data_IF_036331633720
#
_entry.id   IF_036331633720
#
_cell.length_a   1.000
_cell.length_b   1.000
_cell.length_c   1.000
_cell.angle_alpha   90.00
_cell.angle_beta   90.00
_cell.angle_gamma   90.00
#
_symmetry.space_group_name_H-M   'P 1'
#
loop_
_entity.id
_entity.type
_entity.pdbx_description
1 polymer ?
#
# COMPACT_ATOMS: atom_id res chain seq x y z
N UNK A 1 -19.06 5.98 -6.04
CA UNK A 1 -17.46 6.26 -5.46
C UNK A 1 -16.63 6.87 -6.60
N UNK A 2 -15.83 7.56 -6.80
CA UNK A 2 -14.51 7.78 -8.05
C UNK A 2 -13.11 6.60 -7.89
N UNK A 3 -13.59 5.42 -8.33
CA UNK A 3 -12.79 4.63 -7.78
C UNK A 3 -11.14 5.09 -8.56
N UNK A 4 -11.22 5.09 -9.75
CA UNK A 4 -10.03 6.00 -10.20
C UNK A 4 -9.28 6.93 -9.53
N UNK A 5 -9.48 8.13 -9.17
CA UNK A 5 -9.50 9.44 -8.34
C UNK A 5 -8.81 8.77 -6.59
N UNK A 6 -9.31 7.83 -6.67
CA UNK A 6 -9.65 7.09 -4.65
C UNK A 6 -8.15 6.51 -4.96
N UNK A 7 -8.05 5.65 -6.24
CA UNK A 7 -6.86 5.00 -5.83
C UNK A 7 -5.20 6.04 -6.28
N UNK A 8 -5.50 6.89 -7.41
CA UNK A 8 -4.30 7.74 -7.51
C UNK A 8 -4.44 8.62 -6.12
N UNK A 9 -5.15 9.32 -5.26
CA UNK A 9 -4.83 9.52 -4.10
C UNK A 9 -4.48 8.92 -2.78
N UNK A 10 -4.67 7.80 -2.92
CA UNK A 10 -4.24 6.92 -1.99
C UNK A 10 -2.94 6.27 -2.26
N UNK A 11 -2.93 5.79 -4.05
CA UNK A 11 -1.24 5.51 -4.75
C UNK A 11 -0.55 6.85 -3.85
N UNK A 12 -0.22 7.73 -4.43
CA UNK A 12 0.33 9.04 -4.42
C UNK A 12 0.82 9.31 -3.13
N UNK A 13 -0.46 9.20 -2.03
CA UNK A 13 -0.01 9.56 0.00
C UNK A 13 1.24 8.27 0.49
N UNK A 14 1.21 6.92 -0.30
CA UNK A 14 1.49 5.86 0.12
C UNK A 14 3.43 5.99 -0.79
N UNK A 15 3.63 6.61 -1.86
CA UNK A 15 4.54 7.43 -2.66
C UNK A 15 5.42 8.19 -1.67
N UNK A 16 5.01 9.33 -0.98
CA UNK A 16 5.50 10.08 -0.21
C UNK A 16 5.96 9.57 1.13
N UNK A 17 4.73 8.69 1.48
CA UNK A 17 5.40 8.14 2.62
C UNK A 17 6.69 6.97 2.34
N UNK A 18 6.72 6.09 1.35
CA UNK A 18 7.77 5.04 1.26
C UNK A 18 9.32 5.70 0.86
N UNK A 19 9.22 6.95 -0.05
CA UNK A 19 10.05 7.86 -0.02
C UNK A 19 10.59 8.39 1.35
N UNK A 20 10.20 8.82 1.90
CA UNK A 20 10.67 9.40 3.45
C UNK A 20 10.92 8.47 4.26
N UNK A 21 10.20 6.95 4.31
CA UNK A 21 10.85 5.82 4.60
C UNK A 21 12.26 5.35 4.13
N UNK A 22 12.48 5.30 2.75
CA UNK A 22 13.83 4.84 2.07
C UNK A 22 15.05 6.03 2.07
N UNK A 23 14.64 7.06 2.31
CA UNK A 23 15.69 8.16 2.93
C UNK A 23 15.81 7.47 4.29
N UNK A 24 14.86 7.55 5.47
CA UNK A 24 15.89 7.33 6.72
C UNK A 24 16.11 6.04 6.84
N UNK A 25 16.12 5.30 5.97
CA UNK A 25 17.01 3.63 5.97
C UNK A 25 18.14 4.29 5.27
N UNK A 26 18.36 4.22 4.46
CA UNK A 26 19.64 5.36 3.59
C UNK A 26 20.29 5.94 4.61
N UNK A 27 19.45 7.10 5.38
CA UNK A 27 20.34 7.87 6.29
C UNK A 27 21.01 6.86 7.51
N UNK A 28 20.38 6.12 7.77
CA UNK A 28 20.57 5.50 9.16
C UNK A 28 21.40 3.99 9.18
N UNK A 29 21.62 3.61 7.63
CA UNK A 29 22.34 2.20 7.46
C UNK A 29 21.58 1.15 7.41
N UNK A 30 20.58 0.87 8.26
CA UNK A 30 19.90 -0.05 8.80
C UNK A 30 19.07 -0.76 7.73
N UNK A 31 19.05 -1.79 7.27
CA UNK A 31 18.04 -2.29 5.98
C UNK A 31 16.82 -3.43 6.37
N UNK A 32 17.10 -2.91 8.06
CA UNK A 32 15.94 -4.16 8.84
C UNK A 32 14.64 -4.28 7.82
N UNK A 33 14.32 -2.65 7.58
CA UNK A 33 12.73 -2.69 7.21
C UNK A 33 12.97 -2.41 5.49
N UNK A 34 13.83 -3.08 5.08
CA UNK A 34 13.49 -3.30 3.58
C UNK A 34 12.41 -3.55 3.32
N UNK A 35 12.18 -4.67 3.34
CA UNK A 35 10.40 -5.64 3.12
C UNK A 35 9.42 -4.76 2.91
N UNK A 36 9.67 -3.80 4.30
CA UNK A 36 8.26 -2.74 4.60
C UNK A 36 8.38 -1.92 3.81
N UNK A 37 9.57 -0.94 3.65
CA UNK A 37 9.95 -0.20 2.46
C UNK A 37 9.40 -0.64 0.93
N UNK A 38 10.05 -2.06 0.57
CA UNK A 38 9.35 -2.70 -0.70
C UNK A 38 7.88 -2.60 -1.25
N UNK A 39 7.37 -3.40 -0.22
CA UNK A 39 6.07 -3.32 -0.09
C UNK A 39 4.94 -1.96 -0.10
N UNK A 40 5.58 -0.77 0.91
CA UNK A 40 5.07 0.24 0.96
C UNK A 40 4.92 0.86 -0.80
N UNK A 41 5.57 1.00 -1.38
CA UNK A 41 5.89 1.50 -2.34
C UNK A 41 5.32 0.27 -3.76
N UNK A 42 5.53 -0.95 -3.73
CA UNK A 42 5.00 -1.60 -4.56
C UNK A 42 3.25 -2.03 -4.89
N UNK A 43 2.76 -2.37 -3.31
CA UNK A 43 1.70 -2.54 -2.75
C UNK A 43 0.67 -1.15 -2.52
N UNK A 44 1.55 -0.17 -1.90
CA UNK A 44 0.62 1.16 -1.48
C UNK A 44 0.92 1.98 -2.39
N UNK A 45 1.88 1.91 -3.58
CA UNK A 45 1.87 3.17 -4.69
C UNK A 45 1.88 2.40 -5.94
N UNK A 46 2.37 1.30 -6.52
CA UNK A 46 2.24 0.99 -7.50
C UNK A 46 1.07 0.46 -8.25
N UNK A 47 0.91 -0.75 -7.95
CA UNK A 47 -0.65 -1.15 -7.79
C UNK A 47 -1.76 -0.16 -7.95
N UNK A 48 -2.05 0.50 -7.01
CA UNK A 48 -2.98 1.79 -7.09
C UNK A 48 -2.82 2.65 -8.11
N UNK A 49 -1.81 3.00 -8.77
CA UNK A 49 -1.37 3.84 -9.75
C UNK A 49 -1.80 2.79 -10.97
N UNK A 50 -1.46 1.87 -10.87
CA UNK A 50 -2.43 0.58 -12.18
C UNK A 50 -3.69 0.80 -12.47
N UNK A 51 -3.95 0.27 -11.16
CA UNK A 51 -5.43 0.29 -11.38
C UNK A 51 -6.19 1.77 -11.44
N UNK A 52 -6.03 2.63 -10.89
CA UNK A 52 -6.61 4.13 -11.15
C UNK A 52 -6.38 4.27 -12.84
N UNK A 53 -4.92 3.73 -13.22
CA UNK A 53 -4.85 4.52 -14.66
C UNK A 53 -6.17 3.16 -15.66
N UNK A 54 -6.54 1.63 -15.17
CA UNK A 54 -6.86 0.95 -15.60
C UNK A 54 -8.71 1.69 -15.36
N UNK A 55 -9.67 1.93 -14.56
CA UNK A 55 -10.31 1.97 -14.10
C UNK A 55 -10.33 3.66 -15.12
N UNK A 56 -9.67 4.16 -15.22
CA UNK A 56 -9.92 5.76 -15.90
C UNK A 56 -9.68 5.32 -17.79
N UNK A 57 -9.05 4.39 -18.19
CA UNK A 57 -8.77 4.18 -19.72
C UNK A 57 -10.63 3.22 -19.89
N UNK A 58 -10.94 2.28 -18.67
CA UNK A 58 -12.08 1.45 -19.29
C UNK A 58 -13.21 2.15 -18.08
N UNK A 59 -14.22 3.26 -18.42
CA UNK A 59 -14.76 3.89 -17.61
C UNK A 59 -16.06 2.88 -16.88
N UNK A 60 -16.53 1.99 -18.07
CA UNK A 60 -17.71 1.25 -17.71
C UNK A 60 -17.37 0.45 -16.45
N UNK A 61 -16.19 -0.14 -16.62
CA UNK A 61 -15.43 -0.75 -14.66
C UNK A 61 -15.57 0.02 -13.55
N UNK A 62 -15.10 0.76 -13.84
CA UNK A 62 -15.29 2.23 -12.48
C UNK A 62 -17.11 2.44 -11.98
N UNK A 63 -17.75 2.05 -12.77
CA UNK A 63 -18.40 2.21 -12.13
C UNK A 63 -19.92 1.49 -11.61
N UNK A 64 -19.01 0.27 -12.26
CA UNK A 64 -19.75 -0.84 -11.02
C UNK A 64 -19.63 -1.17 -9.86
N UNK A 65 -20.36 -1.70 -8.73
CA UNK A 65 -20.00 -1.49 -7.79
C UNK A 65 -18.70 -2.74 -7.05
N UNK A 66 -18.25 -3.71 -8.11
CA UNK A 66 -17.36 -4.36 -8.07
C UNK A 66 -16.12 -3.68 -8.13
N UNK A 67 -15.86 -2.40 -8.75
CA UNK A 67 -14.82 -1.71 -8.38
C UNK A 67 -14.62 -1.22 -6.94
N UNK A 68 -15.78 -0.71 -6.21
CA UNK A 68 -16.01 -0.05 -5.04
C UNK A 68 -15.13 -1.46 -4.03
N UNK A 69 -15.94 -2.81 -3.86
CA UNK A 69 -15.46 -3.70 -3.52
C UNK A 69 -13.81 -4.08 -3.68
N UNK A 70 -13.63 -4.28 -5.41
CA UNK A 70 -11.90 -4.26 -5.47
C UNK A 70 -11.07 -2.93 -4.67
N UNK A 71 -11.50 -2.08 -5.00
CA UNK A 71 -10.78 -1.06 -4.04
C UNK A 71 -10.85 -1.23 -2.24
N UNK A 72 -11.67 -1.48 -1.57
CA UNK A 72 -11.45 -1.73 -0.55
C UNK A 72 -10.71 -2.98 0.05
N UNK A 73 -10.95 -4.12 -0.96
CA UNK A 73 -10.44 -5.09 -0.68
C UNK A 73 -8.73 -5.30 -0.94
N UNK A 74 -8.01 -4.10 -1.76
CA UNK A 74 -6.49 -3.51 -1.71
C UNK A 74 -6.46 -3.07 -0.78
N UNK A 75 -6.89 -1.86 -0.17
CA UNK A 75 -6.41 -0.85 0.63
C UNK A 75 -6.50 -1.45 2.29
N UNK A 76 -7.54 -2.59 2.75
CA UNK A 76 -7.96 -2.58 3.80
C UNK A 76 -6.75 -3.84 4.16
N UNK A 77 -6.54 -4.99 3.22
CA UNK A 77 -5.56 -5.63 3.58
C UNK A 77 -4.18 -5.55 3.13
N UNK A 78 -3.58 -3.85 2.37
CA UNK A 78 -2.48 -3.55 2.27
C UNK A 78 -2.14 -2.67 3.59
N UNK A 79 -3.10 -2.00 4.27
CA UNK A 79 -2.98 -1.41 5.41
C UNK A 79 -2.48 -2.30 6.07
N UNK A 80 -3.20 -3.19 6.65
CA UNK A 80 -3.24 -4.26 7.93
C UNK A 80 -1.68 -4.98 7.36
N UNK A 81 -1.16 -5.36 6.51
CA UNK A 81 0.20 -6.06 6.06
C UNK A 81 1.02 -4.93 6.50
N UNK A 82 1.43 -3.72 5.84
CA UNK A 82 2.45 -2.94 6.21
C UNK A 82 2.30 -2.54 7.91
N UNK A 83 1.18 -2.65 8.69
CA UNK A 83 0.99 -2.43 10.14
C UNK A 83 1.54 -3.01 10.61
N UNK A 84 1.33 -5.11 10.45
CA UNK A 84 1.60 -6.12 10.67
C UNK A 84 3.78 -6.07 11.07
N UNK A 85 3.67 -6.33 9.09
CA UNK A 85 5.18 -6.16 9.00
C UNK A 85 6.21 -4.94 9.96
N UNK A 86 5.39 -3.81 10.33
CA UNK A 86 6.33 -2.83 10.70
C UNK A 86 6.43 -3.37 12.24
N UNK A 87 5.04 -3.61 12.73
CA UNK A 87 5.25 -4.27 14.15
C UNK A 87 6.21 -5.29 14.65
N UNK A 88 6.19 -6.10 13.30
CA UNK A 88 7.08 -7.27 13.26
C UNK A 88 8.74 -6.67 13.45
N UNK A 89 8.81 -6.02 12.30
CA UNK A 89 9.88 -5.69 11.75
C UNK A 89 10.75 -4.69 13.12
N UNK A 90 9.99 -4.06 13.65
CA UNK A 90 10.31 -3.20 14.86
C UNK A 90 10.93 -3.64 15.97
N UNK A 91 10.46 -5.25 16.32
CA UNK A 91 10.71 -6.39 17.16
C UNK A 91 9.34 -6.16 18.28
N UNK A 92 7.97 -5.30 18.09
CA UNK A 92 7.12 -4.75 19.11
C UNK A 92 6.32 -6.22 19.13
N UNK A 93 6.36 -7.03 17.76
CA UNK A 93 5.32 -8.35 17.79
C UNK A 93 6.64 -9.51 17.21
N UNK A 94 6.04 -10.91 17.80
CA UNK A 94 6.73 -11.97 17.32
C UNK A 94 5.82 -12.80 16.33
N UNK A 95 6.88 -13.95 15.14
CA UNK A 95 6.05 -14.19 14.53
C UNK A 95 4.67 -15.00 14.83
N UNK A 96 4.51 -15.13 16.30
CA UNK A 96 3.76 -16.02 17.08
C UNK A 96 2.22 -15.15 16.92
N UNK A 97 3.03 -13.44 17.33
CA UNK A 97 1.61 -12.54 17.43
C UNK A 97 1.51 -12.18 16.06
N UNK A 98 1.55 -13.00 15.19
CA UNK A 98 0.99 -12.77 13.30
C UNK A 98 -0.14 -13.61 13.33
N UNK A 99 -0.39 -14.24 14.24
CA UNK A 99 -1.26 -15.53 13.53
C UNK A 99 -2.74 -14.91 14.40
N UNK A 100 -3.91 -15.37 14.12
CA UNK A 100 -5.32 -14.69 14.20
C UNK A 100 -5.42 -15.72 15.41
#
# INVERSE_FOLDING_TARGET
MNVSRNFMLVGTCFLVVGIAFGIHMGASGRHDFAPLHAHLNLLGFVLPMVFALAYRTFPDMGQSKLASIHFWLHIVPTAALLLMLFLLLSGRITEAGMAP
#
